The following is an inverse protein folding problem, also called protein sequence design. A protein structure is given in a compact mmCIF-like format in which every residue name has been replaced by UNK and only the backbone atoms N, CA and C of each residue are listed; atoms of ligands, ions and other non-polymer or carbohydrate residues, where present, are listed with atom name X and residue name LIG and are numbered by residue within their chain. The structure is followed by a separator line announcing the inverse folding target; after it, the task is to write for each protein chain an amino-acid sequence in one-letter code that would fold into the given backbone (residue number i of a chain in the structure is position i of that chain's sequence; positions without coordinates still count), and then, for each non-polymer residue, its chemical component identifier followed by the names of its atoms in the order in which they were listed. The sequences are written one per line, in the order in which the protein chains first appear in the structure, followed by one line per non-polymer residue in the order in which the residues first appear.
data_IF_104488227953
#
_entry.id   IF_104488227953
#
_cell.length_a   1.000
_cell.length_b   1.000
_cell.length_c   1.000
_cell.angle_alpha   90.00
_cell.angle_beta   90.00
_cell.angle_gamma   90.00
#
_symmetry.space_group_name_H-M   'P 1'
#
loop_
_entity.id
_entity.type
_entity.pdbx_description
1 polymer ?
#
# COMPACT_ATOMS: atom_id res chain seq x y z
N UNK A 1 -36.19 6.75 -24.44
CA UNK A 1 -35.19 6.92 -22.42
C UNK A 1 -34.39 5.63 -22.31
N UNK A 2 -33.03 5.56 -21.97
CA UNK A 2 -32.08 4.61 -21.49
C UNK A 2 -32.43 3.66 -20.67
N UNK A 3 -32.37 2.21 -21.48
CA UNK A 3 -31.80 1.05 -20.51
C UNK A 3 -30.70 0.78 -20.37
N UNK A 4 -30.50 0.80 -19.30
CA UNK A 4 -29.31 -0.13 -18.90
C UNK A 4 -28.56 -0.56 -19.54
N UNK A 5 -27.21 -0.74 -20.36
CA UNK A 5 -26.49 -1.78 -20.86
C UNK A 5 -25.24 -1.97 -20.23
N UNK A 6 -24.81 -2.21 -18.69
CA UNK A 6 -24.71 -2.95 -17.81
C UNK A 6 -23.93 -4.18 -18.59
N UNK A 7 -23.44 -4.34 -19.55
CA UNK A 7 -22.77 -5.60 -19.61
C UNK A 7 -21.78 -5.48 -21.25
N UNK A 8 -21.04 -5.45 -20.99
CA UNK A 8 -19.91 -5.90 -21.85
C UNK A 8 -18.19 -4.90 -21.76
N UNK A 9 -17.30 -5.53 -20.58
CA UNK A 9 -16.02 -5.12 -20.43
C UNK A 9 -16.17 -5.30 -18.87
N UNK A 10 -16.44 -6.02 -17.97
CA UNK A 10 -15.26 -6.21 -16.66
C UNK A 10 -14.04 -6.58 -17.07
N UNK A 11 -12.80 -5.70 -17.36
CA UNK A 11 -11.40 -6.12 -17.36
C UNK A 11 -11.26 -5.83 -15.53
N UNK A 12 -10.45 -6.66 -15.40
CA UNK A 12 -10.47 -7.15 -13.71
C UNK A 12 -9.22 -5.84 -13.83
N UNK A 13 -10.09 -4.74 -13.57
CA UNK A 13 -9.60 -3.69 -12.62
C UNK A 13 -8.84 -3.62 -11.54
N UNK A 14 -7.11 -3.46 -11.20
CA UNK A 14 -7.09 -3.42 -9.97
C UNK A 14 -7.63 -2.25 -9.19
N UNK A 15 -8.44 -2.49 -7.96
CA UNK A 15 -9.00 -1.62 -7.52
C UNK A 15 -8.34 -1.56 -5.65
N UNK A 16 -8.05 -0.13 -5.07
CA UNK A 16 -8.03 -0.39 -3.88
C UNK A 16 -9.32 0.41 -2.92
N UNK A 17 -10.26 -0.29 -2.23
CA UNK A 17 -11.16 -0.12 -2.55
C UNK A 17 -11.25 -0.57 -0.31
N UNK A 18 -10.49 0.80 -0.33
CA UNK A 18 -11.10 1.10 1.13
C UNK A 18 -9.69 1.59 1.54
N UNK A 19 -9.60 2.75 2.45
CA UNK A 19 -8.36 2.95 3.04
C UNK A 19 -9.07 2.96 4.45
N UNK A 20 -8.49 2.12 5.52
CA UNK A 20 -8.50 2.45 7.23
C UNK A 20 -7.62 3.13 7.77
N UNK A 21 -7.87 4.62 7.88
CA UNK A 21 -6.27 5.60 8.06
C UNK A 21 -6.86 5.40 10.12
N UNK A 22 -5.79 5.04 10.88
CA UNK A 22 -6.00 5.16 12.27
C UNK A 22 -5.24 6.00 12.66
N UNK A 23 -4.69 6.34 14.01
CA UNK A 23 -4.74 7.57 14.79
C UNK A 23 -2.98 7.77 14.37
N UNK A 24 -2.73 9.15 13.90
CA UNK A 24 -2.18 10.07 13.54
C UNK A 24 -1.99 10.32 11.85
N UNK A 25 -2.77 9.95 11.60
CA UNK A 25 -3.43 9.96 9.78
C UNK A 25 -3.63 11.58 9.31
N UNK A 26 -3.04 12.91 9.90
CA UNK A 26 -2.82 13.83 9.35
C UNK A 26 -2.23 13.59 7.98
N UNK A 27 -1.37 12.83 7.85
CA UNK A 27 -0.13 12.79 6.36
C UNK A 27 -0.91 12.05 5.27
N UNK A 28 -1.76 11.21 5.53
CA UNK A 28 -2.09 10.07 4.51
C UNK A 28 -3.39 10.26 3.62
N UNK A 29 -4.72 10.91 4.81
CA UNK A 29 -5.79 11.42 4.15
C UNK A 29 -6.03 11.70 2.44
N UNK A 30 -4.35 12.56 1.88
CA UNK A 30 -5.01 13.04 0.64
C UNK A 30 -4.17 12.12 -0.59
N UNK A 31 -3.70 10.77 -0.63
CA UNK A 31 -3.04 9.50 -0.77
C UNK A 31 -4.12 8.40 -1.43
N UNK A 32 -4.47 9.30 -2.96
CA UNK A 32 -5.32 8.45 -4.10
C UNK A 32 -4.63 7.43 -5.05
N UNK A 33 -4.38 6.66 -4.47
CA UNK A 33 -3.38 5.27 -5.64
C UNK A 33 -3.91 5.08 -6.51
N UNK A 34 -4.14 5.46 -7.57
CA UNK A 34 -5.03 5.22 -8.87
C UNK A 34 -3.99 4.03 -9.45
N UNK A 35 -4.51 3.10 -9.80
CA UNK A 35 -3.70 2.20 -10.69
C UNK A 35 -4.73 1.50 -11.93
N UNK A 36 -4.15 1.76 -12.70
CA UNK A 36 -4.72 2.06 -14.45
C UNK A 36 -5.55 0.28 -14.86
N UNK A 37 -6.83 0.20 -14.80
CA UNK A 37 -7.70 -0.63 -15.26
C UNK A 37 -7.27 -1.52 -16.18
N UNK A 38 -5.93 -1.19 -17.60
CA UNK A 38 -5.81 -1.75 -18.50
C UNK A 38 -4.58 -3.21 -18.29
N UNK A 39 -4.52 -3.25 -17.07
CA UNK A 39 -3.63 -4.14 -16.85
C UNK A 39 -3.97 -6.04 -17.07
N UNK A 40 -4.72 -6.21 -17.41
CA UNK A 40 -5.36 -7.79 -16.79
C UNK A 40 -6.04 -9.25 -17.58
N UNK A 41 -5.46 -9.89 -18.20
CA UNK A 41 -6.14 -11.15 -17.98
C UNK A 41 -5.18 -12.27 -17.49
N UNK A 42 -4.50 -12.33 -16.88
CA UNK A 42 -3.01 -13.82 -16.18
C UNK A 42 -2.51 -12.68 -14.54
N UNK A 43 -2.36 -13.88 -14.37
CA UNK A 43 -1.99 -13.90 -12.92
C UNK A 43 -0.46 -13.41 -12.89
N UNK A 44 0.35 -13.59 -14.33
CA UNK A 44 1.60 -12.66 -14.18
C UNK A 44 1.06 -11.07 -13.70
N UNK A 45 -0.23 -10.40 -14.10
CA UNK A 45 -0.51 -9.47 -13.88
C UNK A 45 -0.69 -8.79 -12.41
N UNK A 46 -1.17 -10.01 -11.96
CA UNK A 46 -1.50 -10.07 -10.39
C UNK A 46 -0.06 -9.62 -9.54
N UNK A 47 0.91 -10.52 -9.64
CA UNK A 47 2.13 -9.82 -9.40
C UNK A 47 2.86 -8.71 -9.63
N UNK A 48 2.42 -8.24 -11.21
CA UNK A 48 3.01 -6.43 -11.15
C UNK A 48 2.31 -5.17 -10.77
N UNK A 49 0.68 -5.69 -10.36
CA UNK A 49 -0.23 -5.34 -9.86
C UNK A 49 0.29 -5.14 -8.14
N UNK A 50 0.49 -5.75 -7.66
CA UNK A 50 0.94 -5.98 -6.47
C UNK A 50 2.35 -4.92 -6.37
N UNK A 51 2.98 -5.59 -6.76
CA UNK A 51 4.57 -4.28 -7.19
C UNK A 51 4.30 -3.08 -7.14
N UNK A 52 3.65 -3.11 -8.62
CA UNK A 52 3.17 -1.29 -8.59
C UNK A 52 2.58 -0.55 -8.01
N UNK A 53 1.45 -1.59 -6.73
CA UNK A 53 1.07 -0.75 -5.90
C UNK A 53 2.00 -0.33 -4.58
N UNK A 54 2.47 -1.85 -3.91
CA UNK A 54 3.91 -1.52 -2.75
C UNK A 54 4.72 -0.37 -3.11
N UNK A 55 5.01 -0.76 -4.66
CA UNK A 55 6.52 0.48 -4.74
C UNK A 55 6.11 2.11 -4.69
N UNK A 56 4.76 1.88 -5.85
CA UNK A 56 3.96 3.45 -5.54
C UNK A 56 3.72 4.23 -4.72
N UNK A 57 2.67 3.31 -3.94
CA UNK A 57 2.46 3.76 -2.50
C UNK A 57 3.52 4.15 -1.57
N UNK A 58 4.77 3.68 -1.47
CA UNK A 58 6.06 3.52 -0.90
C UNK A 58 6.55 5.13 -1.12
N UNK A 59 6.51 5.00 -2.70
CA UNK A 59 7.31 6.12 -3.41
C UNK A 59 6.55 7.47 -2.83
N UNK A 60 5.27 7.31 -3.00
CA UNK A 60 4.11 8.67 -2.53
C UNK A 60 4.18 8.88 -1.60
N UNK A 61 4.86 8.25 -0.36
CA UNK A 61 4.43 8.41 1.09
C UNK A 61 5.66 8.82 1.86
N UNK A 62 6.75 8.48 0.78
CA UNK A 62 8.01 8.95 1.43
C UNK A 62 8.72 10.26 0.67
N UNK A 63 7.70 10.76 -0.47
CA UNK A 63 7.57 11.70 -0.84
C UNK A 63 7.05 13.04 -0.05
N UNK A 64 5.57 12.47 0.33
CA UNK A 64 4.96 13.24 1.21
C UNK A 64 5.08 13.31 2.93
N UNK A 65 6.30 12.68 3.06
CA UNK A 65 7.35 12.41 4.48
C UNK A 65 7.37 13.79 5.18
N UNK A 66 6.66 14.59 5.94
CA UNK A 66 6.73 15.79 6.61
C UNK A 66 7.73 16.25 7.55
N UNK A 67 8.96 15.08 7.67
CA UNK A 67 9.67 14.73 8.88
C UNK A 67 10.39 13.53 8.46
N UNK A 68 10.88 13.61 7.89
CA UNK A 68 12.07 12.64 7.70
C UNK A 68 13.31 12.28 8.51
N UNK A 69 13.00 13.07 9.35
CA UNK A 69 14.03 13.08 10.89
C UNK A 69 13.23 12.01 11.67
N UNK A 70 12.19 12.29 11.75
CA UNK A 70 11.30 12.03 13.12
C UNK A 70 10.57 10.45 12.92
N UNK A 71 10.61 10.35 11.29
CA UNK A 71 9.82 8.83 10.41
C UNK A 71 10.86 9.01 9.35
N UNK A 72 11.96 8.57 9.97
CA UNK A 72 13.11 7.89 8.99
C UNK A 72 12.78 6.59 7.98
N UNK A 73 11.69 5.91 7.79
CA UNK A 73 11.12 5.26 7.32
C UNK A 73 9.43 4.92 6.97
N UNK A 74 9.29 4.46 5.49
CA UNK A 74 7.92 3.78 5.01
C UNK A 74 8.09 2.84 5.20
N UNK A 75 6.84 1.94 5.19
CA UNK A 75 6.99 0.63 4.99
C UNK A 75 5.28 0.31 4.81
N UNK A 76 5.60 -0.47 3.25
CA UNK A 76 3.96 -1.24 2.49
C UNK A 76 3.76 -2.82 2.47
N UNK A 77 3.43 -3.02 3.62
CA UNK A 77 3.16 -4.66 3.78
C UNK A 77 1.96 -5.48 3.71
N UNK A 78 1.94 -6.47 3.48
CA UNK A 78 0.89 -7.08 3.37
C UNK A 78 0.69 -8.45 4.25
N UNK A 79 1.61 -8.77 4.93
CA UNK A 79 1.90 -10.30 5.99
C UNK A 79 2.07 -9.30 7.37
N UNK A 80 2.11 -10.15 8.57
CA UNK A 80 2.18 -10.28 9.79
C UNK A 80 3.93 -9.74 9.81
N UNK A 81 3.79 -8.79 11.11
CA UNK A 81 5.00 -7.86 11.15
C UNK A 81 5.09 -7.54 12.72
N UNK A 82 5.87 -7.14 13.15
CA UNK A 82 5.90 -6.21 14.87
C UNK A 82 7.03 -4.94 14.33
N UNK A 83 6.78 -4.44 15.40
CA UNK A 83 8.10 -3.50 16.06
C UNK A 83 8.19 -3.64 17.22
N UNK A 84 9.47 -2.84 17.37
CA UNK A 84 10.02 -2.92 19.02
C UNK A 84 9.13 -1.76 19.60
N UNK A 85 8.97 -0.93 19.17
CA UNK A 85 8.25 -0.27 19.71
C UNK A 85 6.30 0.46 18.81
N UNK A 86 5.69 -0.26 19.30
CA UNK A 86 4.62 -0.37 18.41
C UNK A 86 4.09 1.01 18.36
N UNK A 87 3.94 1.72 19.27
CA UNK A 87 3.43 2.95 19.28
C UNK A 87 4.32 3.94 18.27
N UNK A 88 5.72 3.64 18.00
CA UNK A 88 6.04 4.28 16.80
C UNK A 88 6.11 4.68 15.26
N UNK A 89 4.58 3.86 15.14
CA UNK A 89 4.32 4.53 13.83
C UNK A 89 3.27 5.47 13.37
N UNK A 90 3.56 6.08 12.65
CA UNK A 90 1.89 7.20 12.59
C UNK A 90 1.58 6.82 10.62
N UNK A 91 0.38 7.32 10.50
CA UNK A 91 -0.50 7.12 9.27
C UNK A 91 -0.36 5.50 8.75
N UNK A 92 -0.68 4.66 9.23
CA UNK A 92 -1.03 3.64 9.23
C UNK A 92 -2.28 3.11 8.22
N UNK A 93 -1.94 3.13 6.81
CA UNK A 93 -3.37 2.95 6.51
C UNK A 93 -3.53 1.32 5.52
N UNK A 94 -4.49 0.78 6.01
CA UNK A 94 -4.65 -0.14 5.25
C UNK A 94 -5.66 -0.28 4.40
N UNK A 95 -5.33 -1.23 2.92
CA UNK A 95 -5.56 -0.53 1.92
C UNK A 95 -5.70 -1.81 0.81
N UNK A 96 -6.69 -2.84 0.53
CA UNK A 96 -7.47 -3.65 0.12
C UNK A 96 -6.94 -3.64 -1.42
N UNK A 97 -6.38 -4.35 -2.27
CA UNK A 97 -5.50 -4.15 -3.21
C UNK A 97 -6.57 -5.25 -4.11
N UNK A 98 -7.48 -5.38 -5.01
CA UNK A 98 -8.46 -6.03 -5.48
C UNK A 98 -8.03 -6.29 -7.20
N UNK A 99 -8.14 -7.87 -7.42
CA UNK A 99 -8.34 -8.03 -9.28
C UNK A 99 -8.72 -9.31 -9.53
N UNK A 100 -10.74 -8.95 -9.74
CA UNK A 100 -11.56 -9.97 -9.93
C UNK A 100 -11.54 -10.65 -8.53
N UNK A 101 -11.35 -12.23 -8.23
CA UNK A 101 -11.47 -12.62 -7.17
C UNK A 101 -10.25 -12.34 -6.14
N UNK A 102 -8.92 -12.14 -6.91
CA UNK A 102 -7.84 -12.56 -5.79
C UNK A 102 -7.88 -11.07 -5.18
N UNK A 103 -7.40 -11.14 -3.79
CA UNK A 103 -7.23 -9.40 -2.81
C UNK A 103 -6.59 -10.04 -2.11
N UNK A 104 -5.82 -8.47 -1.85
CA UNK A 104 -4.94 -8.57 -0.73
C UNK A 104 -4.65 -7.06 0.09
N UNK A 105 -4.57 -7.67 1.37
CA UNK A 105 -4.79 -6.33 2.31
C UNK A 105 -3.24 -5.28 2.43
N UNK A 106 -2.79 -4.32 2.32
CA UNK A 106 -1.62 -3.94 2.27
C UNK A 106 -2.03 -2.98 3.75
N UNK A 107 -1.19 -3.22 4.98
CA UNK A 107 -0.34 -1.87 5.59
C UNK A 107 0.68 -0.73 5.25
N UNK A 108 0.21 0.20 4.99
CA UNK A 108 1.56 1.20 4.49
C UNK A 108 1.55 1.96 5.62
N UNK A 109 2.40 2.35 6.27
CA UNK A 109 2.86 3.09 7.73
C UNK A 109 4.02 4.04 7.58
N UNK A 110 4.07 5.08 8.04
CA UNK A 110 5.62 5.51 8.52
C UNK A 110 6.20 5.57 9.72
N UNK A 111 7.35 4.78 9.73
CA UNK A 111 7.99 4.55 11.00
C UNK A 111 8.98 5.37 11.38
N UNK A 112 8.83 5.41 13.16
CA UNK A 112 9.40 6.60 13.53
C UNK A 112 10.74 5.94 14.28
N UNK A 113 11.53 7.01 14.17
CA UNK A 113 12.76 6.48 14.98
C UNK A 113 13.58 7.06 16.04
N UNK A 114 14.28 6.25 17.17
CA UNK A 114 14.72 5.24 16.65
C UNK A 114 13.40 3.66 16.73
N UNK A 115 13.74 2.75 15.98
CA UNK A 115 12.19 1.95 15.67
C UNK A 115 12.85 0.93 15.04
N UNK A 116 12.48 -0.55 15.16
CA UNK A 116 12.63 -1.51 14.60
C UNK A 116 11.33 -2.45 13.36
N UNK A 117 11.70 -2.51 12.93
CA UNK A 117 10.59 -3.84 12.01
C UNK A 117 10.74 -4.57 12.11
N UNK A 118 10.35 -5.71 12.30
CA UNK A 118 10.68 -7.18 11.90
C UNK A 118 9.46 -7.87 11.15
N UNK A 119 9.82 -8.18 9.90
CA UNK A 119 8.81 -8.59 8.61
C UNK A 119 8.78 -10.89 9.31
N UNK A 120 7.48 -11.28 9.08
CA UNK A 120 7.28 -12.59 10.09
C UNK A 120 7.32 -13.51 9.31
N UNK A 121 7.79 -12.81 7.46
CA UNK A 121 8.01 -13.62 6.18
C UNK A 121 8.69 -12.87 5.54
N UNK A 122 9.55 -13.52 4.30
CA UNK A 122 9.83 -12.71 3.65
C UNK A 122 9.42 -13.13 2.13
N UNK A 123 8.81 -12.23 1.63
CA UNK A 123 8.35 -12.88 -0.29
C UNK A 123 8.60 -11.32 -1.30
N UNK A 124 9.46 -10.92 -1.48
CA UNK A 124 9.63 -9.90 -2.10
C UNK A 124 9.54 -8.51 -1.98
N UNK A 125 9.39 -7.65 -3.05
CA UNK A 125 8.42 -6.85 -3.20
C UNK A 125 6.74 -6.54 -3.69
N UNK A 126 6.67 -7.79 -4.01
CA UNK A 126 5.41 -8.59 -3.86
C UNK A 126 4.61 -7.93 -2.79
N UNK A 127 5.22 -8.66 -1.22
CA UNK A 127 4.97 -8.09 -0.33
C UNK A 127 5.45 -7.45 1.18
N UNK A 128 6.78 -6.55 0.56
CA UNK A 128 7.29 -5.27 0.85
C UNK A 128 7.89 -4.46 0.08
N UNK A 129 7.55 -3.07 0.49
CA UNK A 129 8.82 -1.93 -0.48
C UNK A 129 8.50 -0.87 0.90
N UNK A 130 9.92 -0.75 1.04
CA UNK A 130 10.42 0.58 2.00
C UNK A 130 11.12 1.52 1.31
N UNK A 131 11.57 2.63 2.14
CA UNK A 131 12.24 3.91 1.71
C UNK A 131 12.89 3.86 3.20
N UNK A 132 14.35 4.12 2.93
CA UNK A 132 14.92 4.81 4.78
C UNK A 132 15.47 5.69 4.62
N UNK A 133 15.77 6.97 5.35
CA UNK A 133 17.00 7.88 4.57
C UNK A 133 17.85 7.22 5.90
N UNK A 134 19.49 7.51 5.22
CA UNK A 134 20.58 6.91 5.79
C UNK A 134 21.22 8.13 5.87
N UNK A 135 21.53 7.78 7.28
CA UNK A 135 22.32 9.10 8.38
C UNK A 135 23.73 8.82 7.79
#
# INVERSE_FOLDING_TARGET
MASQHLDKRAGATAVVIGIAAVKGAAILTKIAIEIGADTIKNLGEWTKVREAFTKKTTDEMWNRNPDRKRFPAVACYNKGYHLQNPNGIDGKLSAKVELGLLHTDYDCMYIAGPNQFYTHSEGGYINVSYEVWLQ
#
